data_IF_783548239975
#
_entry.id   IF_783548239975
#
_cell.length_a   1.000
_cell.length_b   1.000
_cell.length_c   1.000
_cell.angle_alpha   90.00
_cell.angle_beta   90.00
_cell.angle_gamma   90.00
#
_symmetry.space_group_name_H-M   'P 1'
#
loop_
_entity.id
_entity.type
_entity.pdbx_description
1 polymer ?
#
# COMPACT_ATOMS: atom_id res chain seq x y z
N UNK A 1 -42.44 71.64 26.43
CA UNK A 1 -41.58 70.29 26.64
C UNK A 1 -42.49 68.95 26.08
N UNK A 2 -41.42 67.93 25.60
CA UNK A 2 -41.47 66.63 25.40
C UNK A 2 -42.93 66.21 25.36
N UNK A 3 -43.69 65.01 24.24
CA UNK A 3 -42.64 64.48 23.05
C UNK A 3 -43.93 63.56 22.11
N UNK A 4 -44.37 64.30 21.17
CA UNK A 4 -43.85 63.16 20.09
C UNK A 4 -44.69 61.95 20.19
N UNK A 5 -44.99 60.96 19.28
CA UNK A 5 -45.69 61.16 17.65
C UNK A 5 -46.24 59.64 17.28
N UNK A 6 -47.80 59.98 17.52
CA UNK A 6 -48.00 58.96 16.47
C UNK A 6 -47.34 57.40 15.66
N UNK A 7 -47.97 56.34 16.47
CA UNK A 7 -48.23 55.25 15.83
C UNK A 7 -48.67 55.43 14.09
N UNK A 8 -48.51 54.61 13.45
CA UNK A 8 -48.83 53.83 11.92
C UNK A 8 -47.74 53.76 11.73
N UNK A 9 -48.20 52.91 10.33
CA UNK A 9 -47.45 51.93 9.25
C UNK A 9 -46.21 51.57 9.32
N UNK A 10 -46.30 50.19 8.60
CA UNK A 10 -45.85 49.49 7.80
C UNK A 10 -46.38 47.81 7.86
N UNK A 11 -47.37 47.57 7.18
CA UNK A 11 -47.24 46.60 5.95
C UNK A 11 -46.80 45.29 5.80
N UNK A 12 -47.11 43.88 5.60
CA UNK A 12 -48.02 43.88 4.61
C UNK A 12 -48.15 42.26 4.99
N UNK A 13 -49.46 41.93 4.23
CA UNK A 13 -49.02 40.34 3.62
C UNK A 13 -49.24 39.33 4.21
N UNK A 14 -50.12 38.12 5.03
CA UNK A 14 -51.19 37.65 4.18
C UNK A 14 -50.33 36.01 4.16
N UNK A 15 -51.42 35.00 5.08
CA UNK A 15 -51.30 33.47 4.58
C UNK A 15 -50.91 33.68 3.09
N UNK A 16 -49.51 32.50 3.29
CA UNK A 16 -49.38 31.48 2.32
C UNK A 16 -47.86 31.09 2.40
N UNK A 17 -48.41 29.26 3.04
CA UNK A 17 -48.08 28.45 2.39
C UNK A 17 -46.72 27.92 1.23
N UNK A 18 -46.12 26.63 1.44
CA UNK A 18 -45.37 26.50 0.52
C UNK A 18 -43.88 26.92 0.91
N UNK A 19 -43.27 25.74 1.30
CA UNK A 19 -42.15 24.81 0.18
C UNK A 19 -41.02 24.32 1.63
N UNK A 20 -41.33 22.57 2.11
CA UNK A 20 -41.00 22.17 1.79
C UNK A 20 -39.25 21.83 1.25
N UNK A 21 -38.81 22.11 2.20
CA UNK A 21 -36.71 22.01 2.35
C UNK A 21 -36.53 21.79 3.31
N UNK A 22 -37.09 21.04 4.66
CA UNK A 22 -36.48 19.40 4.96
C UNK A 22 -36.19 18.78 4.04
N UNK A 23 -35.34 19.00 2.63
CA UNK A 23 -34.32 18.26 1.84
C UNK A 23 -33.55 17.86 3.33
N UNK A 24 -33.96 16.72 4.09
CA UNK A 24 -32.73 16.10 4.63
C UNK A 24 -31.26 15.89 3.65
N UNK A 25 -30.35 16.54 4.33
CA UNK A 25 -29.08 16.27 3.66
C UNK A 25 -28.54 15.16 4.21
N UNK A 26 -28.88 14.21 3.22
CA UNK A 26 -28.19 13.20 3.39
C UNK A 26 -26.65 13.77 3.14
N UNK A 27 -25.94 13.65 4.44
CA UNK A 27 -24.64 13.21 4.16
C UNK A 27 -24.20 12.26 3.34
N UNK A 28 -24.12 12.91 2.12
CA UNK A 28 -23.08 11.53 1.21
C UNK A 28 -22.19 10.99 1.99
N UNK A 29 -22.03 10.73 2.59
CA UNK A 29 -20.51 9.91 2.69
C UNK A 29 -19.91 9.50 2.08
N UNK A 30 -18.44 10.34 1.92
CA UNK A 30 -18.30 9.36 1.15
C UNK A 30 -17.71 7.94 1.49
N UNK A 31 -18.26 6.91 1.21
CA UNK A 31 -18.05 5.72 1.89
C UNK A 31 -18.00 4.40 1.11
N UNK A 32 -18.87 5.03 -0.32
CA UNK A 32 -19.02 4.23 -0.93
C UNK A 32 -18.10 3.61 -2.53
N UNK A 33 -17.43 4.74 -2.47
CA UNK A 33 -16.34 4.43 -3.73
C UNK A 33 -14.84 3.62 -3.51
N UNK A 34 -14.59 3.53 -2.02
CA UNK A 34 -13.79 2.77 -1.77
C UNK A 34 -13.80 1.18 -1.52
N UNK A 35 -15.08 0.66 -0.88
CA UNK A 35 -15.46 -0.99 -0.59
C UNK A 35 -15.95 -1.48 -1.69
N UNK A 36 -16.35 -0.31 -3.28
CA UNK A 36 -16.63 -1.13 -4.50
C UNK A 36 -15.14 -1.68 -5.05
N UNK A 37 -13.80 -1.03 -5.02
CA UNK A 37 -12.77 -1.55 -5.60
C UNK A 37 -12.28 -2.62 -4.82
N UNK A 38 -13.00 -2.96 -3.15
CA UNK A 38 -12.57 -4.38 -2.65
C UNK A 38 -13.44 -5.45 -2.56
N UNK A 39 -14.18 -5.53 -3.61
CA UNK A 39 -14.95 -6.30 -3.99
C UNK A 39 -14.85 -7.27 -5.20
N UNK A 40 -14.19 -6.59 -6.06
CA UNK A 40 -13.66 -7.50 -7.25
C UNK A 40 -12.05 -7.77 -6.80
N UNK A 41 -12.60 -9.30 -6.11
CA UNK A 41 -10.85 -9.73 -6.21
C UNK A 41 -10.11 -9.62 -7.00
N UNK A 42 -9.10 -9.71 -6.71
CA UNK A 42 -8.05 -9.22 -7.65
C UNK A 42 -7.21 -10.94 -8.24
N UNK A 43 -7.01 -10.89 -9.35
CA UNK A 43 -5.96 -11.83 -9.52
C UNK A 43 -5.00 -12.30 -8.57
N UNK A 44 -5.58 -13.43 -7.32
CA UNK A 44 -4.54 -13.59 -6.02
C UNK A 44 -3.58 -15.19 -6.45
N UNK A 45 -2.51 -15.33 -6.50
CA UNK A 45 -1.95 -16.56 -6.53
C UNK A 45 -2.30 -17.01 -4.64
N UNK A 46 -2.75 -18.37 -4.79
CA UNK A 46 -3.21 -19.76 -3.12
C UNK A 46 -2.54 -19.01 -2.03
N UNK A 47 -0.98 -18.69 -2.79
CA UNK A 47 -0.22 -18.52 -1.33
C UNK A 47 -0.65 -17.04 -0.74
N UNK A 48 -0.75 -16.07 -1.85
CA UNK A 48 -1.20 -14.66 -1.23
C UNK A 48 -2.90 -14.84 -0.56
N UNK A 49 -3.61 -15.36 -1.15
CA UNK A 49 -4.95 -15.64 -0.76
C UNK A 49 -5.12 -16.16 0.70
N UNK A 50 -4.17 -17.25 1.26
CA UNK A 50 -4.05 -17.94 2.13
C UNK A 50 -3.60 -16.90 3.07
N UNK A 51 -2.49 -16.44 2.76
CA UNK A 51 -1.67 -15.36 3.84
C UNK A 51 -3.23 -14.50 4.37
N UNK A 52 -3.78 -13.67 3.75
CA UNK A 52 -5.05 -12.51 3.60
C UNK A 52 -5.87 -13.14 4.56
N UNK A 53 -6.24 -14.58 4.57
CA UNK A 53 -6.81 -15.28 5.03
C UNK A 53 -6.57 -15.47 6.55
N UNK A 54 -5.31 -15.56 6.92
CA UNK A 54 -4.68 -15.31 8.52
C UNK A 54 -4.86 -14.09 9.35
N UNK A 55 -5.53 -12.98 8.38
CA UNK A 55 -5.71 -11.38 8.59
C UNK A 55 -6.55 -11.43 9.25
N UNK A 56 -6.73 -10.12 10.02
CA UNK A 56 -8.24 -9.46 10.72
C UNK A 56 -8.81 -8.98 8.86
N UNK A 57 -10.30 -9.03 9.13
CA UNK A 57 -10.50 -8.91 7.84
C UNK A 57 -10.51 -7.29 7.55
N UNK A 58 -10.18 -6.34 8.34
CA UNK A 58 -9.78 -4.55 7.84
C UNK A 58 -8.74 -4.52 7.73
N UNK A 59 -7.31 -5.90 7.92
CA UNK A 59 -6.22 -6.24 7.05
C UNK A 59 -6.10 -6.47 5.76
N UNK A 60 -7.05 -7.70 5.47
CA UNK A 60 -7.51 -7.53 4.09
C UNK A 60 -8.13 -6.77 3.25
N UNK A 61 -8.85 -6.37 3.71
CA UNK A 61 -9.09 -4.73 2.80
C UNK A 61 -8.42 -3.94 2.45
N UNK A 62 -7.52 -4.04 3.55
CA UNK A 62 -6.22 -2.55 3.56
C UNK A 62 -5.51 -3.47 2.92
N UNK A 63 -4.98 -4.13 2.19
CA UNK A 63 -4.22 -4.64 1.79
C UNK A 63 -4.64 -5.05 0.30
N UNK A 64 -6.30 -5.69 -0.45
CA UNK A 64 -6.88 -5.38 -1.24
C UNK A 64 -6.68 -4.21 -1.80
N UNK A 65 -7.17 -3.27 -1.37
CA UNK A 65 -6.90 -1.80 -2.18
C UNK A 65 -5.94 -1.00 -2.53
N UNK A 66 -4.92 -1.42 -2.47
CA UNK A 66 -3.70 -1.13 -2.54
C UNK A 66 -3.22 -2.09 -4.24
N UNK A 67 -4.22 -3.60 -4.71
CA UNK A 67 -3.80 -4.17 -5.30
C UNK A 67 -4.45 -3.34 -7.07
N UNK A 68 -3.94 -3.38 -7.76
CA UNK A 68 -4.34 -3.19 -8.95
C UNK A 68 -5.13 -4.12 -9.88
N UNK A 69 -6.22 -4.32 -10.22
CA UNK A 69 -7.43 -5.42 -10.63
C UNK A 69 -6.92 -5.82 -12.21
N UNK A 70 -6.04 -5.80 -12.73
CA UNK A 70 -5.63 -5.95 -14.24
C UNK A 70 -4.50 -6.57 -13.76
N UNK A 71 -3.85 -6.67 -12.70
CA UNK A 71 -2.86 -7.44 -12.13
C UNK A 71 -2.69 -8.86 -11.42
N UNK A 72 -2.30 -9.92 -11.88
CA UNK A 72 -1.82 -10.92 -10.80
C UNK A 72 -0.84 -10.54 -10.00
N UNK A 73 -1.04 -11.57 -8.55
CA UNK A 73 -0.28 -10.90 -7.75
C UNK A 73 0.14 -12.19 -6.67
N UNK A 74 1.69 -11.94 -6.24
CA UNK A 74 2.29 -13.39 -5.66
C UNK A 74 2.54 -12.16 -4.24
N UNK A 75 2.77 -13.38 -3.36
CA UNK A 75 3.38 -12.75 -1.88
C UNK A 75 4.72 -13.37 -2.28
N UNK A 76 6.09 -12.00 -1.38
CA UNK A 76 6.75 -12.45 -0.73
C UNK A 76 7.44 -12.29 0.36
N UNK A 77 7.62 -13.49 1.67
CA UNK A 77 7.70 -13.16 2.70
C UNK A 77 6.62 -13.91 3.43
N UNK A 78 6.25 -13.81 4.86
CA UNK A 78 6.83 -12.59 5.58
C UNK A 78 7.98 -12.94 6.14
N UNK A 79 8.88 -11.55 6.49
CA UNK A 79 9.95 -11.92 7.38
C UNK A 79 10.13 -11.21 8.61
N UNK A 80 10.30 -11.43 9.72
CA UNK A 80 10.12 -10.74 10.90
C UNK A 80 11.69 -9.95 11.34
N UNK A 81 11.62 -8.57 11.23
CA UNK A 81 12.90 -7.92 11.88
C UNK A 81 12.48 -7.56 12.92
N UNK A 82 13.09 -7.31 14.06
CA UNK A 82 13.16 -6.66 15.05
C UNK A 82 11.80 -6.79 16.01
N UNK A 83 11.15 -5.75 16.14
CA UNK A 83 9.81 -5.92 16.51
C UNK A 83 8.65 -5.61 15.21
N UNK A 84 8.78 -5.90 14.30
CA UNK A 84 8.11 -5.98 13.23
C UNK A 84 8.11 -6.65 11.82
N UNK A 85 7.18 -6.96 10.77
CA UNK A 85 7.56 -7.96 9.90
C UNK A 85 7.03 -7.23 9.08
N UNK A 86 7.82 -7.67 8.33
CA UNK A 86 7.42 -7.07 6.62
C UNK A 86 7.52 -8.08 5.37
N UNK A 87 6.80 -7.81 4.19
CA UNK A 87 6.76 -8.61 3.21
C UNK A 87 6.36 -7.48 2.01
N UNK A 88 6.58 -8.26 0.75
CA UNK A 88 5.75 -7.74 -0.32
C UNK A 88 4.81 -8.48 -0.78
N UNK A 89 4.32 -7.86 -2.18
CA UNK A 89 2.94 -8.17 -3.19
C UNK A 89 4.24 -8.24 -4.17
N UNK A 90 3.89 -8.62 -5.06
CA UNK A 90 4.37 -9.11 -6.67
C UNK A 90 3.26 -8.55 -7.29
N UNK A 91 3.15 -7.65 -7.94
CA UNK A 91 1.96 -7.36 -9.14
C UNK A 91 2.90 -7.11 -10.35
N UNK A 92 2.14 -7.66 -11.03
CA UNK A 92 2.44 -8.56 -12.57
C UNK A 92 0.93 -8.63 -13.53
N UNK A 93 0.86 -7.19 -13.88
CA UNK A 93 -0.27 -7.18 -15.26
C UNK A 93 0.49 -6.84 -16.72
N UNK A 94 0.22 -6.42 -18.03
CA UNK A 94 0.78 -6.29 -19.11
C UNK A 94 1.42 -5.45 -19.23
N UNK A 95 0.59 -3.88 -18.61
CA UNK A 95 1.52 -2.52 -18.56
C UNK A 95 2.01 -2.07 -17.48
N UNK A 96 1.96 -3.07 -16.45
CA UNK A 96 2.02 -2.78 -15.16
C UNK A 96 2.86 -4.04 -14.18
N UNK A 97 3.91 -3.95 -13.20
CA UNK A 97 4.99 -4.22 -12.73
C UNK A 97 5.57 -3.74 -11.86
N UNK A 98 5.42 -4.39 -10.43
CA UNK A 98 5.78 -3.56 -8.98
C UNK A 98 5.86 -4.19 -7.84
N UNK A 99 6.39 -4.01 -7.37
CA UNK A 99 6.18 -4.42 -5.51
C UNK A 99 5.65 -3.69 -4.39
N UNK A 100 4.87 -3.98 -3.91
CA UNK A 100 3.85 -2.75 -2.90
C UNK A 100 4.89 -3.85 -1.56
N UNK A 101 5.38 -3.12 -0.90
CA UNK A 101 5.98 -3.14 0.47
C UNK A 101 5.04 -2.82 2.00
N UNK A 102 4.81 -3.95 2.33
CA UNK A 102 4.01 -3.68 3.80
C UNK A 102 4.78 -4.16 4.74
N UNK A 103 4.31 -3.46 5.77
CA UNK A 103 4.85 -3.82 7.44
C UNK A 103 4.05 -4.23 8.25
N UNK A 104 4.13 -4.94 8.87
CA UNK A 104 2.94 -5.35 10.32
C UNK A 104 3.84 -5.31 11.56
N UNK A 105 3.26 -4.56 12.31
CA UNK A 105 3.73 -4.49 13.61
C UNK A 105 2.48 -4.81 15.03
N UNK A 106 2.73 -5.98 15.30
CA UNK A 106 1.41 -6.28 16.00
C UNK A 106 0.06 -7.26 15.50
N UNK A 107 -0.68 -6.02 15.80
CA UNK A 107 -1.80 -5.80 15.06
C UNK A 107 -2.34 -5.42 13.82
N UNK A 108 -1.40 -4.00 13.67
CA UNK A 108 -1.60 -3.12 12.90
C UNK A 108 -0.70 -3.69 11.47
N UNK A 109 -1.37 -3.07 10.34
CA UNK A 109 -0.93 -2.87 8.45
C UNK A 109 -0.66 -1.94 8.57
N UNK A 110 0.47 -1.63 7.40
CA UNK A 110 0.28 -0.22 6.84
C UNK A 110 1.56 -0.84 5.33
N UNK A 111 0.99 -0.27 4.74
CA UNK A 111 1.54 0.12 3.29
C UNK A 111 2.93 1.05 3.67
N UNK A 112 3.45 0.53 2.91
CA UNK A 112 5.29 1.28 3.18
C UNK A 112 4.91 2.56 1.59
N UNK A 113 5.44 1.51 0.72
CA UNK A 113 5.82 1.84 -0.58
C UNK A 113 5.44 0.65 -1.75
N UNK A 114 5.41 1.52 -3.23
CA UNK A 114 5.50 0.69 -4.23
C UNK A 114 6.66 0.73 -4.90
N UNK A 115 7.46 -0.15 -5.24
CA UNK A 115 9.10 -0.20 -5.69
C UNK A 115 8.92 -0.40 -7.55
N UNK A 116 9.19 0.04 -8.39
CA UNK A 116 9.05 -0.54 -9.84
C UNK A 116 10.06 -1.72 -9.30
N UNK A 117 9.44 -2.86 -10.47
CA UNK A 117 10.21 -4.08 -10.07
C UNK A 117 11.44 -4.51 -9.88
N UNK A 118 12.51 -3.47 -10.76
CA UNK A 118 14.23 -4.10 -10.46
C UNK A 118 14.45 -2.87 -9.12
N UNK A 119 13.80 -2.45 -9.10
CA UNK A 119 14.25 -1.11 -8.13
C UNK A 119 14.73 -1.35 -6.14
N UNK A 120 13.95 -2.24 -5.67
CA UNK A 120 14.22 -2.55 -4.42
C UNK A 120 15.36 -2.02 -3.67
N UNK A 121 16.58 -2.22 -4.16
CA UNK A 121 17.57 -2.33 -3.65
C UNK A 121 17.95 -0.42 -3.31
N UNK A 122 17.34 0.25 -4.94
CA UNK A 122 17.49 1.57 -5.04
C UNK A 122 16.56 3.03 -4.26
N UNK A 123 15.37 1.97 -3.98
CA UNK A 123 14.65 2.88 -3.39
C UNK A 123 14.21 2.73 -1.96
N UNK A 124 14.48 0.84 -1.32
CA UNK A 124 14.45 1.17 0.20
C UNK A 124 15.51 2.21 1.06
N UNK A 125 16.82 2.12 0.45
CA UNK A 125 17.41 3.62 1.49
C UNK A 125 16.68 5.07 1.19
N UNK A 126 15.46 5.36 0.36
CA UNK A 126 15.01 6.20 0.32
C UNK A 126 13.94 6.56 1.23
N UNK A 127 13.57 5.59 1.79
CA UNK A 127 12.03 5.19 2.89
C UNK A 127 12.13 5.63 4.63
N UNK A 128 11.43 5.67 4.64
CA UNK A 128 12.06 5.80 6.71
C UNK A 128 11.99 4.25 7.20
N UNK A 129 12.99 3.76 6.63
CA UNK A 129 13.63 2.79 7.67
C UNK A 129 14.42 2.97 8.51
N UNK A 130 15.07 2.05 9.34
CA UNK A 130 16.16 1.80 10.03
C UNK A 130 17.13 1.25 8.95
N UNK A 131 18.22 1.50 9.54
CA UNK A 131 19.31 0.69 8.80
C UNK A 131 19.19 -0.96 8.49
N UNK A 132 19.15 -1.48 10.17
CA UNK A 132 18.42 -3.11 9.90
C UNK A 132 17.36 -3.45 9.65
N UNK A 133 16.44 -2.71 9.31
CA UNK A 133 15.35 -2.89 8.60
C UNK A 133 15.67 -2.99 7.10
N UNK A 134 16.01 -1.71 6.35
CA UNK A 134 16.24 -1.80 5.21
C UNK A 134 17.26 -3.12 4.68
N UNK A 135 18.13 -3.40 5.43
CA UNK A 135 18.84 -4.61 5.36
C UNK A 135 17.65 -5.74 5.34
N UNK A 136 16.98 -6.26 6.66
CA UNK A 136 16.34 -7.25 6.50
C UNK A 136 15.01 -6.97 5.17
N UNK A 137 14.84 -6.32 4.71
CA UNK A 137 13.69 -6.11 3.44
C UNK A 137 14.52 -6.28 2.30
N UNK A 138 16.17 -6.01 2.60
CA UNK A 138 16.76 -5.91 1.14
C UNK A 138 16.78 -7.91 1.22
N UNK A 139 17.18 -8.13 2.22
CA UNK A 139 17.41 -9.93 2.51
C UNK A 139 15.98 -10.46 2.38
N UNK A 140 15.30 -9.89 2.50
CA UNK A 140 13.94 -10.82 2.32
C UNK A 140 13.46 -10.58 0.54
N UNK A 141 14.06 -9.31 -0.52
CA UNK A 141 13.70 -9.49 -1.46
C UNK A 141 15.47 -10.45 -2.38
N UNK A 142 16.77 -10.72 -1.67
CA UNK A 142 17.39 -11.58 -2.26
C UNK A 142 17.01 -12.98 -2.03
N UNK A 143 16.30 -13.22 -1.01
CA UNK A 143 15.84 -14.25 -0.75
C UNK A 143 15.01 -14.78 -1.66
N UNK A 144 14.12 -14.09 -2.31
CA UNK A 144 13.20 -14.18 -3.36
C UNK A 144 13.70 -14.53 -4.94
N UNK A 145 14.89 -13.39 -5.03
CA UNK A 145 15.47 -13.38 -6.24
C UNK A 145 16.57 -14.81 -6.76
N UNK A 146 16.97 -15.19 -5.34
CA UNK A 146 17.38 -16.67 -5.12
C UNK A 146 16.24 -17.87 -5.26
N UNK A 147 15.44 -17.81 -5.28
CA UNK A 147 14.24 -19.33 -4.92
C UNK A 147 13.80 -19.52 -6.55
N UNK A 148 13.56 -17.50 -6.99
CA UNK A 148 12.74 -17.53 -8.40
C UNK A 148 14.36 -17.32 -9.58
N UNK A 149 15.51 -16.92 -9.09
CA UNK A 149 16.47 -17.20 -10.45
C UNK A 149 17.36 -18.37 -10.36
N UNK A 150 17.06 -19.02 -9.16
CA UNK A 150 18.12 -20.04 -8.80
C UNK A 150 19.88 -19.37 -8.41
N UNK A 151 20.83 -19.85 -7.96
CA UNK A 151 21.84 -19.31 -7.56
C UNK A 151 22.90 -19.11 -8.54
N UNK A 152 22.87 -19.59 -9.50
CA UNK A 152 23.62 -20.14 -10.87
C UNK A 152 23.43 -18.76 -11.62
N UNK A 153 22.44 -18.38 -11.79
CA UNK A 153 22.03 -17.30 -12.47
C UNK A 153 22.20 -16.19 -11.78
N UNK A 154 22.05 -16.13 -10.17
CA UNK A 154 22.73 -14.82 -9.50
C UNK A 154 23.84 -14.77 -9.60
N UNK A 155 24.55 -15.93 -9.95
CA UNK A 155 26.53 -15.65 -9.60
C UNK A 155 26.78 -15.25 -10.63
N UNK A 156 26.49 -15.55 -11.87
CA UNK A 156 26.80 -15.33 -13.23
C UNK A 156 26.51 -13.69 -12.86
N UNK A 157 25.46 -13.41 -12.52
CA UNK A 157 24.86 -11.86 -13.15
C UNK A 157 25.46 -11.01 -12.45
N UNK A 158 25.93 -11.54 -11.33
CA UNK A 158 27.18 -10.95 -10.28
C UNK A 158 28.64 -10.75 -10.34
N UNK A 159 28.68 -12.01 -11.50
CA UNK A 159 30.22 -12.05 -12.11
C UNK A 159 30.48 -11.47 -13.56
N UNK A 160 28.97 -10.73 -13.80
CA UNK A 160 28.94 -9.93 -15.11
C UNK A 160 29.55 -8.41 -15.02
N UNK A 161 30.45 -8.04 -15.64
CA UNK A 161 31.04 -6.64 -15.61
C UNK A 161 30.70 -5.47 -15.95
N UNK A 162 28.83 -5.99 -16.43
CA UNK A 162 27.64 -5.12 -16.20
C UNK A 162 27.18 -4.74 -15.10
N UNK A 163 27.31 -5.56 -14.00
CA UNK A 163 26.99 -5.59 -12.93
C UNK A 163 27.16 -4.69 -11.90
N UNK A 164 25.98 -3.14 -12.15
CA UNK A 164 26.38 -2.44 -11.03
C UNK A 164 25.70 -2.61 -9.77
N UNK A 165 25.70 -3.42 -8.72
CA UNK A 165 25.20 -3.24 -7.85
C UNK A 165 25.24 -2.42 -6.40
N UNK A 166 24.17 -2.33 -6.47
CA UNK A 166 23.84 -0.91 -4.83
C UNK A 166 24.75 -1.69 -4.00
N UNK A 167 24.97 -0.71 -2.81
CA UNK A 167 25.80 -1.30 -1.46
C UNK A 167 24.46 -2.29 -0.47
N UNK A 168 23.46 -1.62 -0.76
CA UNK A 168 22.29 -2.76 0.08
C UNK A 168 22.39 -4.11 -0.48
N UNK A 169 22.32 -4.34 -1.73
CA UNK A 169 22.39 -5.38 -2.73
C UNK A 169 23.62 -6.17 -2.11
N UNK A 170 24.50 -6.27 -2.48
CA UNK A 170 25.81 -6.75 -2.12
C UNK A 170 25.76 -7.05 -0.34
N UNK A 171 25.74 -6.38 0.17
CA UNK A 171 24.98 -6.52 1.54
C UNK A 171 24.27 -7.57 2.27
N UNK A 172 23.07 -7.68 1.31
CA UNK A 172 22.01 -8.67 1.30
C UNK A 172 22.71 -9.83 1.21
N UNK A 173 23.12 -10.08 -0.39
CA UNK A 173 23.80 -11.22 -1.28
C UNK A 173 24.83 -11.66 -0.86
N UNK A 174 25.81 -11.15 -0.19
CA UNK A 174 27.18 -11.70 1.09
C UNK A 174 26.45 -12.48 1.97
N UNK A 175 25.25 -11.90 2.64
CA UNK A 175 24.35 -12.80 3.91
C UNK A 175 23.67 -13.83 3.29
N UNK A 176 23.42 -14.36 2.19
CA UNK A 176 23.07 -15.49 1.62
C UNK A 176 24.35 -16.36 1.04
N UNK A 177 25.55 -15.67 1.28
CA UNK A 177 26.26 -16.25 0.24
C UNK A 177 26.94 -16.51 -0.88
N UNK A 178 26.52 -15.46 -1.49
CA UNK A 178 26.73 -15.11 -2.90
C UNK A 178 28.02 -14.21 -2.68
N UNK A 179 29.09 -14.61 -3.82
CA UNK A 179 29.74 -13.89 -3.75
C UNK A 179 29.41 -12.57 -4.62
N UNK A 180 29.94 -11.20 -4.08
CA UNK A 180 29.82 -10.24 -4.70
C UNK A 180 31.35 -9.67 -4.74
N UNK A 181 31.59 -8.58 -5.59
CA UNK A 181 33.00 -8.03 -5.84
C UNK A 181 32.84 -6.31 -4.72
#
# INVERSE_FOLDING_TARGET
MLQRLRSLRCRACVFASIVASFGLLVLATPVCVQGRRAAMTPFLTERLARFLDTLPEGNQLLIRSYLAFDCTHDLVGPSACEKRAFFFVIERGNERRGNLLFVASGKEFRFLHYFSFAAPYAELPKIDLSKEEALCVALLWAQHELRSEGRNALDAMVASSQFHSLPLQRTAYRLLGIACP
#
